data_IF_163374947608
#
_entry.id   IF_163374947608
#
_cell.length_a   1.000
_cell.length_b   1.000
_cell.length_c   1.000
_cell.angle_alpha   90.00
_cell.angle_beta   90.00
_cell.angle_gamma   90.00
#
_symmetry.space_group_name_H-M   'P 1'
#
loop_
_entity.id
_entity.type
_entity.pdbx_description
1 polymer ?
#
# COMPACT_ATOMS: atom_id res chain seq x y z
N UNK A 1 8.68 -7.80 -31.58
CA UNK A 1 8.66 -8.88 -30.88
C UNK A 1 7.52 -8.47 -29.65
N UNK A 2 6.36 -8.58 -29.54
CA UNK A 2 5.61 -8.48 -28.44
C UNK A 2 6.30 -9.43 -27.06
N UNK A 3 6.59 -8.65 -26.06
CA UNK A 3 7.00 -9.08 -25.10
C UNK A 3 5.83 -9.68 -24.24
N UNK A 4 6.04 -10.83 -23.70
CA UNK A 4 4.61 -11.49 -23.26
C UNK A 4 5.07 -11.13 -21.59
N UNK A 5 3.85 -10.33 -21.25
CA UNK A 5 4.30 -9.31 -19.69
C UNK A 5 4.15 -10.41 -19.20
N UNK A 6 4.52 -10.63 -18.10
CA UNK A 6 4.12 -11.61 -16.94
C UNK A 6 4.15 -10.83 -15.29
N UNK A 7 4.80 -10.60 -14.82
CA UNK A 7 4.49 -9.44 -14.24
C UNK A 7 5.45 -8.35 -14.26
N UNK A 8 5.19 -7.51 -13.08
CA UNK A 8 6.11 -5.76 -13.49
C UNK A 8 5.43 -4.94 -13.12
N UNK A 9 6.33 -3.35 -13.15
CA UNK A 9 5.74 -2.21 -12.42
C UNK A 9 5.39 -1.09 -13.87
N UNK A 10 4.81 -0.15 -13.76
CA UNK A 10 4.59 0.45 -14.65
C UNK A 10 4.42 2.15 -14.57
N UNK A 11 4.27 3.41 -14.81
CA UNK A 11 3.97 4.05 -14.71
C UNK A 11 2.65 4.45 -14.33
N UNK A 12 2.11 5.39 -13.36
CA UNK A 12 0.69 5.88 -13.66
C UNK A 12 0.99 7.17 -14.89
N UNK A 13 -0.54 6.63 -16.02
CA UNK A 13 -0.36 7.89 -16.56
C UNK A 13 -0.18 9.46 -16.49
N UNK A 14 0.63 9.73 -17.17
CA UNK A 14 1.58 11.22 -16.83
C UNK A 14 2.51 11.41 -15.61
N UNK A 15 3.12 10.53 -15.21
CA UNK A 15 4.01 10.46 -14.72
C UNK A 15 5.51 9.61 -15.34
N UNK A 16 5.51 9.24 -16.64
CA UNK A 16 6.14 8.42 -17.44
C UNK A 16 7.63 8.56 -17.30
N UNK A 17 7.87 10.09 -17.54
CA UNK A 17 8.92 10.89 -17.76
C UNK A 17 9.68 11.04 -16.12
N UNK A 18 9.33 10.93 -15.06
CA UNK A 18 9.66 11.37 -13.35
C UNK A 18 9.24 10.46 -13.11
N UNK A 19 8.65 9.04 -13.03
CA UNK A 19 8.63 8.02 -12.10
C UNK A 19 10.07 7.19 -12.32
N UNK A 20 10.11 7.15 -10.77
CA UNK A 20 11.54 5.60 -11.28
C UNK A 20 10.96 4.95 -10.44
N UNK A 21 11.27 3.58 -11.58
CA UNK A 21 10.12 2.43 -11.43
C UNK A 21 10.87 1.83 -10.14
N UNK A 22 10.73 0.48 -9.73
CA UNK A 22 11.34 0.45 -8.58
C UNK A 22 11.87 -0.94 -8.99
N UNK A 23 13.48 -1.21 -8.60
CA UNK A 23 14.07 -2.37 -9.07
C UNK A 23 14.64 -2.78 -7.48
N UNK A 24 15.50 -3.54 -8.10
CA UNK A 24 16.45 -4.79 -6.72
C UNK A 24 17.44 -3.98 -6.62
N UNK A 25 17.86 -4.01 -5.86
CA UNK A 25 19.43 -3.29 -5.24
C UNK A 25 20.64 -4.18 -5.70
N UNK A 26 20.33 -5.80 -5.43
CA UNK A 26 21.03 -6.47 -5.73
C UNK A 26 21.11 -7.84 -6.59
N UNK A 27 21.64 -8.22 -7.04
CA UNK A 27 21.48 -9.75 -7.95
C UNK A 27 20.51 -11.01 -7.32
N UNK A 28 20.80 -10.54 -5.86
CA UNK A 28 19.90 -12.05 -5.55
C UNK A 28 18.79 -11.21 -4.31
N UNK A 29 18.65 -9.90 -4.28
CA UNK A 29 17.18 -9.13 -3.64
C UNK A 29 16.21 -10.18 -3.86
N UNK A 30 14.98 -10.69 -3.22
CA UNK A 30 13.88 -11.42 -3.62
C UNK A 30 12.58 -9.73 -3.80
N UNK A 31 13.06 -8.69 -2.91
CA UNK A 31 12.34 -7.75 -2.86
C UNK A 31 12.85 -6.55 -3.88
N UNK A 32 12.01 -5.49 -4.38
CA UNK A 32 11.96 -3.91 -5.51
C UNK A 32 11.86 -3.09 -4.57
N UNK A 33 12.85 -1.65 -4.64
CA UNK A 33 13.07 -0.80 -3.45
C UNK A 33 11.70 -0.29 -4.65
N UNK A 34 10.71 0.60 -3.60
CA UNK A 34 9.71 1.96 -3.95
C UNK A 34 10.61 3.09 -3.59
N UNK A 35 10.49 4.40 -4.48
CA UNK A 35 10.64 5.39 -4.40
C UNK A 35 10.26 6.50 -4.15
N UNK A 36 10.72 7.86 -3.20
CA UNK A 36 9.70 8.79 -2.76
C UNK A 36 9.53 9.71 -4.12
N UNK A 37 8.37 9.92 -4.73
CA UNK A 37 8.17 10.80 -5.46
C UNK A 37 8.51 12.23 -5.27
N UNK A 38 8.47 12.93 -3.97
CA UNK A 38 8.98 13.87 -3.65
C UNK A 38 9.35 13.77 -2.28
N UNK A 39 10.20 14.89 -2.02
CA UNK A 39 10.50 15.18 -0.39
C UNK A 39 9.24 14.91 0.73
N UNK A 40 9.59 14.23 1.70
CA UNK A 40 8.74 13.83 2.84
C UNK A 40 9.17 14.39 3.94
N UNK A 41 8.32 14.80 4.76
CA UNK A 41 8.33 14.51 6.29
C UNK A 41 7.90 14.06 6.72
N UNK A 42 8.09 12.67 8.13
CA UNK A 42 6.84 12.47 9.18
C UNK A 42 7.44 13.11 10.56
N UNK A 43 6.64 13.53 10.81
CA UNK A 43 7.14 14.31 12.06
C UNK A 43 6.70 12.92 13.24
N UNK A 44 7.23 12.76 14.45
CA UNK A 44 6.95 11.05 15.53
C UNK A 44 5.51 11.43 15.71
N UNK A 45 4.79 10.37 15.83
CA UNK A 45 3.63 9.41 16.21
C UNK A 45 2.82 9.95 14.67
N UNK A 46 3.05 11.09 13.45
CA UNK A 46 2.29 10.88 12.76
C UNK A 46 2.59 10.01 11.76
N UNK A 47 0.81 10.14 10.20
CA UNK A 47 1.37 9.21 9.21
C UNK A 47 1.06 10.13 8.13
N UNK A 48 1.93 9.76 7.12
CA UNK A 48 1.72 10.40 5.79
C UNK A 48 1.72 9.27 4.96
N UNK A 49 0.39 9.80 3.84
CA UNK A 49 0.13 9.09 2.74
C UNK A 49 0.53 9.90 1.45
N UNK A 50 1.26 8.54 0.66
CA UNK A 50 2.05 8.63 -0.43
C UNK A 50 1.52 7.98 -1.48
N UNK A 51 1.31 8.47 -2.48
CA UNK A 51 1.16 7.87 -4.12
C UNK A 51 2.04 7.87 -4.83
N UNK A 52 2.56 6.48 -5.18
CA UNK A 52 4.14 6.16 -5.64
C UNK A 52 4.23 6.49 -6.93
N UNK A 53 3.12 6.84 -7.49
CA UNK A 53 2.74 7.13 -9.54
C UNK A 53 3.15 5.77 -9.91
N UNK A 54 3.15 4.62 -9.52
CA UNK A 54 3.59 2.77 -9.40
C UNK A 54 2.74 2.24 -9.65
N UNK A 55 1.91 1.83 -10.97
CA UNK A 55 0.87 0.61 -11.11
C UNK A 55 1.83 -0.50 -11.05
N UNK A 56 1.31 -1.76 -10.65
CA UNK A 56 1.88 -3.13 -10.91
C UNK A 56 0.72 -4.36 -11.23
N UNK A 57 1.61 -4.71 -12.31
CA UNK A 57 0.63 -6.22 -13.01
C UNK A 57 1.48 -7.57 -12.63
N UNK A 58 0.62 -7.62 -12.80
CA UNK A 58 0.97 -9.80 -12.06
C UNK A 58 -0.05 -10.55 -12.51
N UNK A 59 0.30 -12.19 -12.69
CA UNK A 59 -0.54 -12.99 -13.29
C UNK A 59 -2.10 -13.03 -11.95
N UNK A 60 -3.20 -14.04 -12.34
CA UNK A 60 -4.03 -13.79 -11.43
C UNK A 60 -3.66 -14.59 -9.75
N UNK A 61 -2.63 -15.49 -10.08
CA UNK A 61 -2.53 -16.22 -8.50
C UNK A 61 -1.46 -15.64 -7.79
N UNK A 62 -1.31 -14.07 -8.51
CA UNK A 62 0.26 -13.44 -7.53
C UNK A 62 -0.74 -12.34 -6.91
N UNK A 63 0.28 -11.92 -6.38
CA UNK A 63 -0.09 -10.76 -5.19
C UNK A 63 1.40 -10.16 -5.23
N UNK A 64 1.73 -8.84 -4.72
CA UNK A 64 2.44 -7.96 -4.39
C UNK A 64 2.61 -7.48 -2.39
N UNK A 65 3.29 -8.12 -1.80
CA UNK A 65 3.38 -7.24 -1.16
C UNK A 65 4.15 -6.82 -0.53
N UNK A 66 3.77 -5.44 -0.07
CA UNK A 66 4.44 -4.26 0.30
C UNK A 66 5.22 -4.46 1.94
N UNK A 67 6.58 -3.94 1.87
CA UNK A 67 6.77 -3.72 3.47
C UNK A 67 7.25 -2.37 3.84
N UNK A 68 7.99 -2.16 4.76
CA UNK A 68 8.71 -1.47 4.80
C UNK A 68 10.39 -2.02 4.63
N UNK A 69 11.58 -0.96 4.24
CA UNK A 69 12.80 -1.58 4.18
C UNK A 69 13.27 -1.26 5.90
N UNK A 70 13.82 -2.48 6.13
CA UNK A 70 14.60 -2.75 7.22
C UNK A 70 15.44 -1.28 8.10
N UNK A 71 15.98 -0.35 6.87
CA UNK A 71 16.90 0.74 7.13
C UNK A 71 15.70 1.52 7.80
N UNK A 72 14.19 1.69 7.72
CA UNK A 72 13.26 2.39 7.72
C UNK A 72 12.59 1.89 8.93
N UNK A 73 12.34 0.56 9.36
CA UNK A 73 11.91 -0.18 10.38
C UNK A 73 12.97 0.39 11.24
N UNK A 74 13.91 0.24 11.70
CA UNK A 74 15.16 0.86 12.78
C UNK A 74 14.99 2.33 13.07
N UNK A 75 14.25 2.93 12.24
CA UNK A 75 14.37 4.65 12.44
C UNK A 75 12.63 4.66 12.82
N UNK A 76 12.02 3.83 13.29
CA UNK A 76 10.70 3.76 13.49
C UNK A 76 9.78 3.84 12.15
N UNK A 77 9.93 4.20 11.15
CA UNK A 77 9.41 3.72 9.74
C UNK A 77 8.17 2.34 10.04
N UNK A 78 6.90 2.37 9.63
CA UNK A 78 6.32 1.27 9.50
C UNK A 78 5.05 2.10 8.41
N UNK A 79 4.67 0.95 7.95
CA UNK A 79 3.47 1.20 7.13
C UNK A 79 2.14 0.46 8.34
N UNK A 80 1.37 1.70 7.88
CA UNK A 80 0.16 1.93 8.68
C UNK A 80 -0.98 0.79 9.00
N UNK A 81 -0.77 -0.12 7.85
CA UNK A 81 -1.78 -1.34 7.98
C UNK A 81 -0.71 -2.31 7.99
N UNK A 82 0.61 -2.09 8.84
CA UNK A 82 1.64 -3.49 8.86
C UNK A 82 2.21 -3.79 7.11
N UNK A 83 1.37 -4.30 6.37
CA UNK A 83 2.06 -5.02 5.62
C UNK A 83 1.11 -4.48 4.03
N UNK A 84 1.34 -3.95 3.25
CA UNK A 84 0.70 -3.82 1.77
C UNK A 84 0.15 -5.05 1.17
N UNK A 85 -0.72 -5.03 0.62
CA UNK A 85 -1.45 -6.17 -0.05
C UNK A 85 -1.83 -5.76 -1.75
N UNK A 86 -1.35 -5.74 -2.59
CA UNK A 86 -1.46 -5.68 -4.09
C UNK A 86 -2.44 -6.70 -4.65
N UNK A 87 -3.48 -6.57 -4.74
CA UNK A 87 -3.77 -7.46 -5.67
C UNK A 87 -3.52 -7.52 -7.29
N UNK A 88 -3.90 -8.57 -8.04
CA UNK A 88 -3.57 -8.38 -9.27
C UNK A 88 -4.44 -7.35 -10.43
N UNK A 89 -5.63 -7.55 -9.51
CA UNK A 89 -6.91 -6.57 -9.85
C UNK A 89 -6.90 -5.35 -9.15
N UNK A 90 -6.17 -4.51 -9.14
CA UNK A 90 -5.82 -3.56 -8.34
C UNK A 90 -4.97 -2.73 -9.53
N UNK A 91 -4.56 -3.23 -10.54
CA UNK A 91 -3.87 -2.53 -11.86
C UNK A 91 -4.55 -1.86 -13.33
N UNK A 92 -4.91 -0.76 -12.92
CA UNK A 92 -5.50 -0.38 -14.11
C UNK A 92 -7.56 0.28 -13.38
N UNK A 93 -7.50 -0.79 -12.19
CA UNK A 93 -8.66 -0.19 -11.57
C UNK A 93 -9.15 1.94 -12.06
N UNK A 94 -10.55 2.15 -12.47
CA UNK A 94 -10.66 2.83 -13.15
C UNK A 94 -11.12 4.41 -11.96
N UNK A 95 -10.21 4.11 -10.64
CA UNK A 95 -10.34 5.42 -9.59
C UNK A 95 -9.25 5.81 -9.69
N UNK A 96 -7.95 4.73 -9.28
CA UNK A 96 -6.95 5.60 -9.29
C UNK A 96 -5.52 4.61 -10.22
N UNK A 97 -6.12 4.24 -11.20
CA UNK A 97 -5.22 3.38 -12.27
C UNK A 97 -4.07 2.33 -11.56
N UNK A 98 -4.76 1.92 -10.31
CA UNK A 98 -3.68 1.14 -9.68
C UNK A 98 -2.43 1.69 -9.28
N UNK A 99 -2.16 3.10 -8.82
CA UNK A 99 -1.58 3.70 -8.28
C UNK A 99 -1.03 3.02 -6.54
N UNK A 100 0.00 3.03 -6.43
CA UNK A 100 0.19 1.97 -5.42
C UNK A 100 0.09 3.18 -4.20
N UNK A 101 -0.31 3.05 -3.61
CA UNK A 101 -0.51 4.01 -2.01
C UNK A 101 0.38 3.70 -0.93
N UNK A 102 1.45 4.40 -0.18
CA UNK A 102 2.06 4.02 0.85
C UNK A 102 1.74 4.68 2.08
N UNK A 103 0.80 4.32 2.95
CA UNK A 103 0.56 4.80 4.30
C UNK A 103 1.95 4.97 5.07
N UNK A 104 2.28 5.81 5.47
CA UNK A 104 4.22 5.56 6.49
C UNK A 104 3.80 6.63 7.44
N UNK A 105 4.10 5.80 8.45
CA UNK A 105 3.59 6.21 9.98
C UNK A 105 5.43 6.01 10.37
N UNK A 106 5.71 7.48 11.20
CA UNK A 106 6.40 7.32 12.11
C UNK A 106 5.99 7.01 13.93
N UNK A 107 6.80 6.10 14.02
CA UNK A 107 6.06 5.23 15.27
C UNK A 107 7.30 5.72 16.85
N UNK A 108 7.80 6.55 16.57
CA UNK A 108 8.67 7.13 17.53
C UNK A 108 7.61 8.53 18.28
N UNK A 109 8.11 8.26 19.74
CA UNK A 109 6.93 9.28 20.32
C UNK A 109 7.29 10.45 20.17
N UNK A 110 6.31 11.23 21.02
CA UNK A 110 6.38 12.28 20.63
C UNK A 110 7.57 13.63 21.26
N UNK A 111 8.07 14.40 20.70
CA UNK A 111 9.55 14.89 21.50
C UNK A 111 10.52 13.63 20.54
N UNK A 112 10.56 12.91 20.42
CA UNK A 112 11.77 12.13 19.08
C UNK A 112 11.65 12.56 17.79
N UNK A 113 12.45 11.48 16.59
CA UNK A 113 13.32 12.38 15.57
C UNK A 113 11.98 12.13 14.38
N UNK A 114 12.02 12.97 13.20
CA UNK A 114 11.55 13.10 12.11
C UNK A 114 12.09 12.07 11.87
N UNK A 115 11.05 11.54 10.76
CA UNK A 115 11.71 10.44 9.66
C UNK A 115 11.39 11.62 8.03
N UNK A 116 12.66 11.64 7.43
CA UNK A 116 12.86 12.33 6.25
C UNK A 116 13.27 11.45 5.59
N UNK A 117 12.47 11.86 4.21
CA UNK A 117 12.97 11.42 2.44
C UNK A 117 13.63 12.58 1.68
N UNK A 118 14.04 12.23 0.89
CA UNK A 118 14.15 13.50 -0.26
C UNK A 118 13.92 12.60 -1.42
N UNK A 119 13.21 13.50 -2.33
CA UNK A 119 12.76 12.16 -3.80
C UNK A 119 13.95 11.75 -3.80
N UNK A 120 13.37 10.51 -4.74
CA UNK A 120 14.49 9.70 -5.46
C UNK A 120 15.03 8.74 -3.92
N UNK A 121 14.32 9.09 -2.92
CA UNK A 121 15.15 8.12 -1.84
C UNK A 121 14.01 6.54 -1.88
N UNK A 122 14.59 5.29 -1.57
CA UNK A 122 13.80 4.09 -0.89
C UNK A 122 13.21 3.98 0.08
N UNK A 123 12.00 4.12 -0.38
CA UNK A 123 11.12 4.31 1.07
C UNK A 123 10.26 3.06 1.99
N UNK A 124 9.95 2.19 0.58
CA UNK A 124 9.34 0.68 0.91
C UNK A 124 9.78 -0.07 0.10
N UNK A 125 9.71 -1.46 0.02
CA UNK A 125 9.78 -2.52 -0.51
C UNK A 125 8.88 -3.31 -1.03
N UNK A 126 8.47 -4.30 -2.00
CA UNK A 126 7.82 -4.71 -2.72
C UNK A 126 8.16 -6.26 -3.25
N UNK A 127 7.67 -7.36 -2.60
CA UNK A 127 7.63 -8.79 -3.15
C UNK A 127 6.53 -9.26 -3.66
N UNK A 128 6.40 -9.97 -5.08
CA UNK A 128 5.74 -11.01 -6.23
C UNK A 128 5.59 -12.27 -5.62
N UNK A 129 4.75 -12.54 -4.69
CA UNK A 129 3.91 -14.11 -4.16
C UNK A 129 3.23 -14.95 -4.76
N UNK A 130 3.08 -16.40 -4.94
CA UNK A 130 2.29 -16.71 -5.11
C UNK A 130 1.19 -17.40 -4.16
N UNK A 131 -0.06 -16.59 -4.41
CA UNK A 131 -0.82 -17.54 -3.61
C UNK A 131 -1.31 -19.23 -3.62
N UNK A 132 -2.31 -19.53 -2.77
CA UNK A 132 -3.02 -20.59 -3.18
C UNK A 132 -4.69 -20.41 -3.28
N UNK A 133 -5.75 -20.89 -3.03
CA UNK A 133 -6.91 -21.10 -3.25
C UNK A 133 -7.48 -22.29 -2.38
N UNK A 134 -8.80 -21.34 -1.41
CA UNK A 134 -9.11 -22.06 -0.27
C UNK A 134 -9.97 -23.32 -0.81
N UNK A 135 -10.27 -24.54 -0.75
CA UNK A 135 -11.08 -25.98 -0.80
C UNK A 135 -12.61 -25.43 -1.32
N UNK A 136 -12.79 -25.43 -2.27
CA UNK A 136 -13.97 -25.31 -2.80
C UNK A 136 -14.36 -23.59 -3.58
N UNK A 137 -13.33 -23.13 -3.77
CA UNK A 137 -12.82 -21.69 -3.92
C UNK A 137 -11.98 -22.09 -5.81
N UNK A 138 -12.61 -20.98 -6.54
CA UNK A 138 -11.75 -21.06 -7.84
C UNK A 138 -12.23 -19.55 -8.41
N UNK A 139 -10.99 -19.12 -9.36
CA UNK A 139 -11.19 -17.65 -9.60
C UNK A 139 -12.05 -17.14 -10.57
N UNK A 140 -12.36 -18.37 -11.41
CA UNK A 140 -14.02 -18.26 -12.04
C UNK A 140 -15.08 -17.72 -11.09
N UNK A 141 -15.52 -18.20 -9.86
CA UNK A 141 -16.22 -17.92 -8.78
C UNK A 141 -16.45 -16.51 -8.52
N UNK A 142 -15.70 -15.28 -8.83
CA UNK A 142 -15.17 -14.01 -8.42
C UNK A 142 -15.55 -13.65 -9.86
N UNK A 143 -17.15 -12.87 -9.96
CA UNK A 143 -17.24 -12.02 -11.67
C UNK A 143 -17.16 -10.70 -11.18
N UNK A 144 -16.82 -10.51 -10.14
CA UNK A 144 -16.73 -8.79 -9.67
C UNK A 144 -15.63 -7.85 -10.21
N UNK A 145 -15.93 -7.38 -11.11
CA UNK A 145 -14.58 -6.25 -11.25
C UNK A 145 -14.31 -5.16 -10.31
N UNK A 146 -12.90 -5.50 -9.45
CA UNK A 146 -12.58 -4.01 -9.01
C UNK A 146 -12.85 -2.89 -9.88
N UNK A 147 -13.08 -1.70 -8.85
CA UNK A 147 -14.02 -0.63 -9.60
C UNK A 147 -13.21 0.48 -8.71
N UNK A 148 -12.22 -0.01 -7.87
CA UNK A 148 -11.71 1.51 -6.50
C UNK A 148 -10.47 0.65 -6.35
N UNK A 149 -9.87 2.06 -5.39
CA UNK A 149 -8.72 1.90 -4.75
C UNK A 149 -8.39 1.65 -3.47
N UNK A 150 -7.49 1.73 -2.47
CA UNK A 150 -7.83 1.50 -0.94
C UNK A 150 -9.08 1.21 -0.08
N UNK A 151 -9.44 0.26 -0.36
CA UNK A 151 -10.77 -0.24 0.87
C UNK A 151 -11.95 -0.83 -0.03
N UNK A 152 -11.75 -0.62 -1.49
CA UNK A 152 -13.33 -0.30 -2.52
C UNK A 152 -13.65 -2.05 -2.01
N UNK A 153 -13.07 -3.07 -2.01
CA UNK A 153 -13.90 -4.12 -1.51
C UNK A 153 -15.02 -4.72 -0.23
N UNK A 154 -15.02 -3.77 0.88
CA UNK A 154 -15.70 -3.92 1.71
C UNK A 154 -17.16 -2.95 1.62
N UNK A 155 -18.15 -3.79 1.48
CA UNK A 155 -19.29 -3.04 2.12
C UNK A 155 -19.33 -2.68 3.76
N UNK A 156 -19.25 -1.90 4.47
CA UNK A 156 -19.75 -1.74 5.22
C UNK A 156 -21.24 -1.54 5.41
N UNK A 157 -21.44 -2.93 5.89
CA UNK A 157 -22.74 -2.54 6.91
C UNK A 157 -23.07 -1.78 8.22
N UNK A 158 -23.12 -0.36 8.29
CA UNK A 158 -23.16 -0.26 9.89
C UNK A 158 -24.11 -0.73 10.45
N UNK A 159 -23.42 -1.63 11.75
CA UNK A 159 -24.60 -2.01 12.37
C UNK A 159 -25.01 -0.56 13.22
N UNK A 160 -26.38 -0.25 13.42
CA UNK A 160 -26.86 0.93 13.87
C UNK A 160 -26.59 0.84 15.17
N UNK A 161 -27.08 0.05 15.85
CA UNK A 161 -26.97 -0.72 17.33
C UNK A 161 -25.58 -0.25 18.11
N UNK A 162 -24.17 -0.40 17.83
CA UNK A 162 -23.53 -0.34 17.28
C UNK A 162 -23.07 0.92 17.54
N UNK A 163 -23.14 1.80 16.60
CA UNK A 163 -23.26 3.31 16.64
C UNK A 163 -23.86 3.91 18.03
N UNK A 164 -24.94 3.60 18.18
CA UNK A 164 -25.61 3.78 19.41
C UNK A 164 -25.28 3.92 20.54
N UNK A 165 -24.85 2.57 20.98
CA UNK A 165 -24.39 2.53 22.31
C UNK A 165 -22.83 3.09 22.04
N UNK A 166 -22.12 3.23 21.09
CA UNK A 166 -20.86 4.15 21.32
C UNK A 166 -21.10 5.64 21.40
N UNK A 167 -21.77 6.21 20.70
CA UNK A 167 -22.23 7.04 21.03
C UNK A 167 -23.22 7.75 22.42
N UNK A 168 -23.72 6.78 23.41
CA UNK A 168 -24.16 6.57 24.25
C UNK A 168 -23.12 6.66 25.39
N UNK A 169 -21.94 5.93 25.10
CA UNK A 169 -20.69 6.00 25.93
C UNK A 169 -20.06 7.21 25.88
N UNK A 170 -20.04 7.62 24.95
CA UNK A 170 -19.58 9.02 24.75
C UNK A 170 -19.69 10.10 25.29
N UNK A 171 -20.90 9.99 25.47
CA UNK A 171 -21.92 11.57 26.28
C UNK A 171 -21.93 11.05 28.08
N UNK A 172 -21.30 9.84 28.24
CA UNK A 172 -21.35 9.96 29.91
C UNK A 172 -19.51 10.20 29.99
N UNK A 173 -18.99 10.68 29.61
CA UNK A 173 -17.17 11.04 30.38
C UNK A 173 -17.30 12.35 29.95
N UNK A 174 -16.59 12.90 31.39
CA UNK A 174 -16.68 14.28 31.61
C UNK A 174 -17.59 14.85 32.22
N UNK A 175 -18.25 14.72 33.03
CA UNK A 175 -18.20 15.67 34.67
C UNK A 175 -17.63 15.12 35.69
N UNK A 176 -16.57 15.56 36.08
CA UNK A 176 -15.52 15.75 37.58
C UNK A 176 -14.41 16.39 37.11
#
# INVERSE_FOLDING_TARGET
>A
MSVCKFRGFEAVTGYEDTVQLPIRSTKHSGAYDFYSPLPVRIPPRQTVTIHTNVKAYMQPNELLLLFTRSSGGKKGLQLKNTTGLIDSDYYNNPDNEGNIILMLRNTNEIGGEDIIFSQGEKIAQGVFVNFLLADGDSLENHTVKRTGGIGSTGIFMKDTRLQEETNKHSKKKWIF
#
